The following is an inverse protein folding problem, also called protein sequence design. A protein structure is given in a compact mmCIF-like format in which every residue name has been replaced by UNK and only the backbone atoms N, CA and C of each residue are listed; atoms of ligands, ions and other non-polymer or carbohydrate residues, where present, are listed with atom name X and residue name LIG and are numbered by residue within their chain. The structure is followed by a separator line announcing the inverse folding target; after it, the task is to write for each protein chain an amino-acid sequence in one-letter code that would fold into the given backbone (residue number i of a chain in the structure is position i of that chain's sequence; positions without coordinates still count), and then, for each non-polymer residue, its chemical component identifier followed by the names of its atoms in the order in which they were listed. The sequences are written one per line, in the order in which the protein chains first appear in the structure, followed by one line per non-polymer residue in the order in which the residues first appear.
data_IF_817192289514
#
_entry.id   IF_817192289514
#
_cell.length_a   1.000
_cell.length_b   1.000
_cell.length_c   1.000
_cell.angle_alpha   90.00
_cell.angle_beta   90.00
_cell.angle_gamma   90.00
#
_symmetry.space_group_name_H-M   'P 1'
#
loop_
_entity.id
_entity.type
_entity.pdbx_description
1 polymer ?
#
# COMPACT_ATOMS: atom_id res chain seq x y z
N UNK A 1 6.11 29.75 6.25
CA UNK A 1 6.99 28.79 6.70
C UNK A 1 6.67 27.59 6.44
N UNK A 2 7.84 26.80 5.72
CA UNK A 2 7.45 25.54 5.27
C UNK A 2 7.09 24.21 6.29
N UNK A 3 5.86 24.11 6.72
CA UNK A 3 5.71 23.41 7.77
C UNK A 3 6.43 21.39 6.96
N UNK A 4 7.16 20.91 8.02
CA UNK A 4 7.65 19.55 8.03
C UNK A 4 6.58 18.43 7.58
N UNK A 5 7.19 17.88 6.36
CA UNK A 5 6.55 16.80 5.89
C UNK A 5 5.92 15.85 7.27
N UNK A 6 6.79 15.99 8.45
CA UNK A 6 6.19 14.84 9.65
C UNK A 6 4.82 15.78 10.24
N UNK A 7 4.91 17.20 10.30
CA UNK A 7 3.77 18.17 10.76
C UNK A 7 2.79 18.30 9.76
N UNK A 8 2.62 17.97 8.88
CA UNK A 8 1.51 17.91 7.76
C UNK A 8 1.43 16.34 7.96
N UNK A 9 1.75 15.42 8.24
CA UNK A 9 1.48 14.34 8.71
C UNK A 9 0.66 14.17 9.56
N UNK A 10 0.49 14.97 11.02
CA UNK A 10 0.61 15.18 12.27
C UNK A 10 -1.79 15.79 12.00
N UNK A 11 -1.15 17.28 11.03
CA UNK A 11 -2.09 17.92 10.80
C UNK A 11 -3.01 17.19 9.91
N UNK A 12 -2.82 16.21 8.91
CA UNK A 12 -3.57 15.03 8.12
C UNK A 12 -4.41 14.62 9.34
N UNK A 13 -3.93 13.64 10.38
CA UNK A 13 -4.32 12.70 11.26
C UNK A 13 -5.65 13.93 12.29
N UNK A 14 -5.09 14.78 13.03
CA UNK A 14 -6.23 15.82 13.38
C UNK A 14 -7.66 16.36 12.37
N UNK A 15 -7.33 16.79 11.23
CA UNK A 15 -8.29 17.34 10.26
C UNK A 15 -9.09 15.83 9.93
N UNK A 16 -8.47 14.61 10.01
CA UNK A 16 -9.44 13.56 9.54
C UNK A 16 -10.31 13.21 10.91
N UNK A 17 -9.49 13.21 12.11
CA UNK A 17 -9.43 12.78 13.31
C UNK A 17 -11.46 13.87 13.73
N UNK A 18 -11.11 15.10 13.10
CA UNK A 18 -12.61 16.08 13.16
C UNK A 18 -13.26 16.00 11.83
N UNK A 19 -13.10 14.62 11.34
CA UNK A 19 -13.87 14.72 10.14
C UNK A 19 -14.39 13.31 9.81
N UNK A 20 -15.44 13.20 10.30
CA UNK A 20 -16.01 11.53 10.79
C UNK A 20 -16.46 11.06 9.11
N UNK A 21 -17.00 12.10 8.34
CA UNK A 21 -17.74 12.14 7.03
C UNK A 21 -16.47 11.73 6.26
N UNK A 22 -15.23 11.84 6.31
CA UNK A 22 -14.65 11.96 5.71
C UNK A 22 -13.72 13.80 4.82
N UNK A 23 -12.84 13.74 4.06
CA UNK A 23 -12.46 14.87 3.15
C UNK A 23 -12.57 14.74 1.54
N UNK A 24 -13.36 15.24 0.78
CA UNK A 24 -12.79 15.24 -0.07
C UNK A 24 -11.27 15.57 -0.68
N UNK A 25 -11.12 15.33 -2.05
CA UNK A 25 -9.15 15.54 -2.23
C UNK A 25 -8.93 16.97 -1.84
N UNK A 26 -10.08 17.74 -2.55
CA UNK A 26 -9.88 19.35 -2.32
C UNK A 26 -9.92 19.81 -1.04
N UNK A 27 -10.96 19.23 -0.16
CA UNK A 27 -11.50 19.86 1.24
C UNK A 27 -10.05 19.17 1.93
N UNK A 28 -9.21 18.53 1.66
CA UNK A 28 -8.48 18.06 2.47
C UNK A 28 -6.99 19.01 1.83
N UNK A 29 -6.53 19.43 0.72
CA UNK A 29 -5.63 19.71 0.61
C UNK A 29 -6.01 21.51 0.98
N UNK A 30 -7.35 21.64 0.76
CA UNK A 30 -7.51 23.15 1.06
C UNK A 30 -7.31 24.09 2.25
N UNK A 31 -7.74 22.41 3.95
CA UNK A 31 -7.41 22.47 5.15
C UNK A 31 -5.87 21.83 5.84
N UNK A 32 -5.05 21.49 5.25
CA UNK A 32 -3.66 21.70 4.94
C UNK A 32 -3.04 22.79 4.33
N UNK A 33 -3.52 23.85 3.78
CA UNK A 33 -3.01 24.91 2.85
C UNK A 33 -1.92 24.26 1.75
N UNK A 34 -2.10 22.96 1.53
CA UNK A 34 -1.30 23.07 0.56
C UNK A 34 -1.57 22.54 -0.84
N UNK A 35 -0.76 22.13 -1.92
CA UNK A 35 -1.19 21.21 -3.28
C UNK A 35 -2.11 19.95 -2.76
N UNK A 36 -2.15 19.38 -3.81
CA UNK A 36 -2.86 17.65 -3.93
C UNK A 36 -1.92 16.94 -3.83
N UNK A 37 -0.92 17.07 -4.66
CA UNK A 37 0.59 16.18 -4.25
C UNK A 37 0.95 16.18 -3.00
N UNK A 38 1.20 17.01 -2.55
CA UNK A 38 2.19 17.43 -1.11
C UNK A 38 0.79 16.98 0.23
N UNK A 39 -0.06 17.38 -0.31
CA UNK A 39 -1.41 16.33 0.80
C UNK A 39 -1.80 14.86 0.93
N UNK A 40 -1.22 13.88 -0.05
CA UNK A 40 -1.30 12.72 -1.03
C UNK A 40 -0.49 12.36 -0.28
N UNK A 41 1.15 13.26 -0.50
CA UNK A 41 2.69 12.83 0.47
C UNK A 41 2.30 12.89 2.18
N UNK A 42 1.80 13.76 2.45
CA UNK A 42 1.61 13.74 3.44
C UNK A 42 0.32 12.56 4.31
N UNK A 43 -0.52 12.64 3.43
CA UNK A 43 -1.49 11.51 3.61
C UNK A 43 -0.88 10.56 3.61
N UNK A 44 0.12 9.61 3.05
CA UNK A 44 0.75 8.63 2.87
C UNK A 44 1.66 7.70 4.17
N UNK A 45 2.13 9.05 4.41
CA UNK A 45 3.18 9.30 5.52
C UNK A 45 2.85 9.29 6.86
N UNK A 46 0.77 10.10 6.73
CA UNK A 46 0.48 10.00 8.34
C UNK A 46 -0.28 8.36 8.09
N UNK A 47 -0.65 7.66 7.60
CA UNK A 47 -0.83 6.42 7.17
C UNK A 47 0.38 5.19 7.79
N UNK A 48 1.20 5.28 7.16
CA UNK A 48 2.12 4.94 7.99
C UNK A 48 3.06 5.35 9.54
N UNK A 49 2.51 6.14 9.90
CA UNK A 49 2.73 6.60 11.56
C UNK A 49 1.41 6.11 12.15
N UNK A 50 0.01 5.82 11.86
CA UNK A 50 -1.01 5.68 12.06
C UNK A 50 -1.12 4.08 12.50
N UNK A 51 -0.66 3.14 11.36
CA UNK A 51 -0.55 1.93 11.39
C UNK A 51 0.05 1.33 12.72
N UNK A 52 1.00 1.16 13.94
CA UNK A 52 1.11 1.19 14.77
C UNK A 52 0.14 1.11 15.64
N UNK A 53 -0.88 2.10 15.65
CA UNK A 53 -1.47 2.21 16.92
C UNK A 53 -2.85 1.99 16.22
N UNK A 54 -3.03 1.09 15.11
CA UNK A 54 -4.67 0.28 15.09
C UNK A 54 -5.45 1.28 14.27
N UNK A 55 -4.73 2.36 13.19
CA UNK A 55 -5.51 3.12 12.82
C UNK A 55 -5.30 2.80 11.30
N UNK A 56 -6.62 2.98 10.31
CA UNK A 56 -6.35 3.19 8.60
C UNK A 56 -6.68 4.41 8.22
N UNK A 57 -5.78 5.36 7.67
CA UNK A 57 -5.17 6.48 6.97
C UNK A 57 -5.01 6.06 5.60
N UNK A 58 -6.21 6.85 4.50
CA UNK A 58 -6.43 6.76 3.44
C UNK A 58 -7.61 7.33 2.77
N UNK A 59 -7.37 7.01 1.48
CA UNK A 59 -8.33 7.03 0.57
C UNK A 59 -9.52 6.11 -0.08
N UNK A 60 -10.79 6.32 0.56
CA UNK A 60 -11.91 5.07 0.17
C UNK A 60 -12.66 5.24 -1.68
N UNK A 61 -12.35 4.64 -2.45
CA UNK A 61 -12.73 4.39 -3.87
C UNK A 61 -14.15 4.73 -4.08
N UNK A 62 -14.58 4.18 -2.50
CA UNK A 62 -15.83 4.19 -3.47
C UNK A 62 -16.66 5.63 -3.28
N UNK A 63 -16.39 6.33 -2.05
CA UNK A 63 -16.95 7.51 -1.71
C UNK A 63 -16.42 9.00 -2.11
N UNK A 64 -14.96 8.43 -2.51
CA UNK A 64 -14.07 8.96 -3.43
C UNK A 64 -13.16 10.13 -2.41
N UNK A 65 -13.45 9.75 -0.62
CA UNK A 65 -12.96 10.29 0.55
C UNK A 65 -11.74 10.30 0.89
N UNK A 66 -10.96 10.98 1.65
CA UNK A 66 -9.69 10.35 2.89
C UNK A 66 -10.41 10.01 4.18
N UNK A 67 -10.60 9.27 4.50
CA UNK A 67 -10.88 8.79 6.06
C UNK A 67 -9.55 8.61 7.02
N UNK A 68 -10.10 8.41 8.14
CA UNK A 68 -9.64 7.69 9.39
C UNK A 68 -10.33 6.94 10.11
N UNK A 69 -9.95 5.86 10.19
CA UNK A 69 -10.32 4.63 10.52
C UNK A 69 -10.07 4.20 11.99
N UNK A 70 -10.40 3.76 13.03
CA UNK A 70 -9.80 3.45 13.98
C UNK A 70 -10.31 2.18 14.36
N UNK A 71 -9.85 1.46 13.86
CA UNK A 71 -9.96 -0.64 14.04
C UNK A 71 -10.34 -0.83 15.21
N UNK A 72 -9.46 -0.47 16.43
CA UNK A 72 -10.37 -0.70 18.04
C UNK A 72 -11.85 -0.54 18.43
N UNK A 73 -12.79 -1.13 18.24
CA UNK A 73 -14.33 -0.85 18.31
C UNK A 73 -14.99 -0.45 17.38
N UNK A 74 -14.07 -0.95 15.79
CA UNK A 74 -15.10 -0.21 14.61
C UNK A 74 -16.14 -0.73 14.29
N UNK A 75 -17.36 -0.72 13.93
CA UNK A 75 -18.27 -1.36 12.98
C UNK A 75 -17.94 -2.01 12.10
N UNK A 76 -19.12 -2.61 11.46
CA UNK A 76 -18.65 -3.62 10.36
C UNK A 76 -18.50 -2.65 8.88
N UNK A 77 -19.18 -1.39 9.26
CA UNK A 77 -18.89 -0.57 7.95
C UNK A 77 -17.88 0.35 7.98
N UNK A 78 -17.48 0.78 9.53
CA UNK A 78 -16.16 1.14 9.32
C UNK A 78 -14.61 -0.06 8.57
N UNK A 79 -15.23 -1.16 9.30
CA UNK A 79 -13.94 -2.59 9.27
C UNK A 79 -14.12 -2.72 7.13
N UNK A 80 -15.88 -2.70 6.86
CA UNK A 80 -15.72 -2.60 5.36
C UNK A 80 -14.61 -1.60 4.55
N UNK A 81 -15.02 -0.16 5.26
CA UNK A 81 -14.30 0.47 4.51
C UNK A 81 -13.00 0.84 4.72
N UNK A 82 -12.43 0.28 6.11
CA UNK A 82 -10.82 0.51 6.17
C UNK A 82 -9.84 -0.81 5.29
N UNK A 83 -11.00 -1.72 4.71
CA UNK A 83 -10.92 -3.01 4.29
C UNK A 83 -10.48 -2.74 2.76
N UNK A 84 -11.46 -1.75 1.68
CA UNK A 84 -11.48 -1.51 0.71
C UNK A 84 -10.31 -0.25 0.70
N UNK A 85 -9.69 0.58 1.63
CA UNK A 85 -8.69 1.47 1.35
C UNK A 85 -7.66 0.79 1.08
N UNK A 86 -7.25 -0.12 2.03
CA UNK A 86 -5.69 -1.27 1.60
C UNK A 86 -6.06 -1.64 0.66
N UNK A 87 -6.91 -2.50 0.04
CA UNK A 87 -6.95 -3.41 -1.04
C UNK A 87 -7.00 -2.03 -1.84
N UNK A 88 -7.20 -0.77 -2.25
CA UNK A 88 -6.77 0.09 -3.33
C UNK A 88 -5.51 0.21 -3.31
N UNK A 89 -5.10 0.60 -2.14
CA UNK A 89 -3.32 1.05 -1.59
C UNK A 89 -2.42 -0.47 -2.65
N UNK A 90 -2.95 -1.68 -2.52
CA UNK A 90 -2.78 -2.91 -2.71
C UNK A 90 -2.61 -2.14 -4.43
N UNK A 91 -3.65 -2.27 -4.76
CA UNK A 91 -3.98 -2.16 -6.42
C UNK A 91 -2.64 -1.14 -7.18
N UNK A 92 -2.12 -0.57 -6.66
CA UNK A 92 -1.52 0.69 -7.19
C UNK A 92 -0.13 0.46 -7.44
N UNK A 93 0.78 -0.72 -7.00
CA UNK A 93 2.05 -0.98 -6.67
C UNK A 93 3.25 -1.10 -7.96
N UNK A 94 3.77 -0.09 -8.15
CA UNK A 94 5.57 -0.29 -7.70
C UNK A 94 6.36 0.34 -6.41
N UNK A 95 5.83 1.11 -5.63
CA UNK A 95 6.71 1.77 -5.23
C UNK A 95 6.41 2.03 -3.19
N UNK A 96 5.12 1.22 -2.87
CA UNK A 96 4.32 1.75 -1.70
C UNK A 96 4.08 0.17 -1.00
N UNK A 97 4.51 -0.87 -1.21
CA UNK A 97 4.63 -2.60 -0.34
C UNK A 97 4.20 -2.11 1.09
N UNK A 98 5.48 -0.88 1.13
CA UNK A 98 5.69 -1.06 2.56
C UNK A 98 4.62 -0.23 3.63
N UNK A 99 3.93 0.35 3.10
CA UNK A 99 2.68 1.22 3.35
C UNK A 99 1.39 0.19 3.76
N UNK A 100 1.14 -0.88 2.47
CA UNK A 100 0.03 -1.64 2.03
C UNK A 100 0.44 -2.69 3.54
N UNK A 101 2.06 -3.69 3.82
CA UNK A 101 1.93 -4.19 4.67
C UNK A 101 1.83 -3.87 5.95
N UNK A 102 1.89 -2.89 6.43
CA UNK A 102 1.90 -2.22 7.18
C UNK A 102 0.26 -1.95 8.06
N UNK A 103 -0.62 -1.50 6.80
CA UNK A 103 -2.07 -1.62 7.15
C UNK A 103 -2.76 -2.94 7.16
N UNK A 104 -1.99 -3.69 6.43
CA UNK A 104 -2.71 -5.10 6.06
C UNK A 104 -2.36 -5.85 7.64
N UNK A 105 -1.39 -5.37 8.66
CA UNK A 105 -0.68 -6.01 9.56
C UNK A 105 -1.90 -5.41 11.33
N UNK A 106 -2.26 -3.93 10.75
CA UNK A 106 -2.48 -3.30 11.80
C UNK A 106 -4.42 -3.69 11.52
N UNK A 107 -4.89 -4.18 10.58
CA UNK A 107 -6.42 -4.57 10.02
C UNK A 107 -6.10 -5.63 10.78
N UNK A 108 -5.70 -6.57 10.66
CA UNK A 108 -5.52 -7.86 10.98
C UNK A 108 -5.53 -7.99 13.04
N UNK A 109 -4.65 -7.36 13.16
CA UNK A 109 -4.66 -7.11 14.82
C UNK A 109 -5.54 -6.39 15.19
N UNK A 110 -6.22 -5.65 14.27
CA UNK A 110 -7.52 -4.66 15.00
C UNK A 110 -8.84 -5.24 14.90
N UNK A 111 -9.02 -5.81 14.08
CA UNK A 111 -10.80 -6.59 13.67
C UNK A 111 -10.20 -8.13 14.00
N UNK A 112 -9.13 -8.52 14.07
CA UNK A 112 -9.44 -10.35 14.03
C UNK A 112 -9.47 -10.82 12.78
N UNK A 113 -9.74 -10.00 11.57
CA UNK A 113 -10.15 -10.80 10.16
C UNK A 113 -8.93 -10.99 9.23
N UNK A 114 -8.55 -11.84 8.68
CA UNK A 114 -7.76 -11.92 7.47
C UNK A 114 -8.17 -10.73 6.51
N UNK A 115 -7.44 -10.11 5.65
CA UNK A 115 -7.49 -9.61 4.15
C UNK A 115 -7.24 -10.58 2.97
N UNK A 116 -8.06 -11.41 2.52
CA UNK A 116 -8.09 -11.97 0.89
C UNK A 116 -7.30 -10.90 0.24
N UNK A 117 -6.10 -11.67 -0.03
CA UNK A 117 -5.58 -10.76 -0.85
C UNK A 117 -6.42 -10.61 -2.35
N UNK A 118 -6.23 -9.32 -2.80
CA UNK A 118 -6.08 -8.91 -4.24
C UNK A 118 -5.41 -9.62 -5.00
N UNK A 119 -5.40 -10.97 -5.53
CA UNK A 119 -4.43 -11.23 -6.64
C UNK A 119 -3.68 -10.07 -7.47
N UNK A 120 -2.67 -9.65 -6.89
CA UNK A 120 -2.34 -8.48 -7.97
C UNK A 120 -1.41 -9.45 -8.93
N UNK A 121 -1.75 -9.08 -10.48
CA UNK A 121 -0.97 -9.29 -11.30
C UNK A 121 0.77 -9.55 -11.05
N UNK A 122 1.11 -10.85 -10.95
CA UNK A 122 2.65 -10.52 -10.98
C UNK A 122 3.02 -9.47 -11.94
N UNK A 123 4.20 -9.16 -12.46
CA UNK A 123 4.82 -8.44 -13.03
C UNK A 123 5.19 -9.30 -14.23
N UNK A 124 4.68 -10.25 -14.12
CA UNK A 124 5.04 -11.35 -15.96
C UNK A 124 3.11 -11.46 -16.51
N UNK A 125 2.43 -11.82 -14.91
CA UNK A 125 1.06 -11.14 -15.39
C UNK A 125 0.53 -10.19 -15.72
N UNK A 126 0.83 -9.12 -15.58
CA UNK A 126 1.09 -8.27 -15.94
C UNK A 126 1.18 -7.40 -17.09
N UNK A 127 2.30 -7.81 -17.79
CA UNK A 127 3.00 -7.72 -18.99
C UNK A 127 2.14 -8.43 -20.07
N UNK A 128 2.71 -7.39 -21.16
CA UNK A 128 2.19 -7.69 -22.32
C UNK A 128 2.38 -8.66 -23.11
N UNK A 129 3.61 -8.57 -23.24
CA UNK A 129 5.61 -9.49 -23.37
C UNK A 129 6.09 -9.88 -22.40
N UNK A 130 5.46 -10.75 -21.26
CA UNK A 130 5.91 -11.79 -20.58
C UNK A 130 7.26 -12.18 -20.61
N UNK A 131 7.27 -13.25 -21.66
CA UNK A 131 8.38 -13.79 -22.09
C UNK A 131 10.16 -12.49 -22.47
N UNK A 132 9.96 -11.37 -23.20
CA UNK A 132 10.55 -10.33 -23.34
C UNK A 132 11.22 -9.87 -22.08
N UNK A 133 10.45 -9.40 -21.07
CA UNK A 133 10.77 -9.62 -19.16
C UNK A 133 11.44 -10.17 -18.75
N UNK A 134 11.15 -11.63 -18.56
CA UNK A 134 11.71 -12.93 -18.36
C UNK A 134 13.04 -12.70 -19.29
N UNK A 135 13.45 -12.70 -20.24
CA UNK A 135 14.75 -12.22 -20.63
C UNK A 135 15.70 -10.95 -20.29
N UNK A 136 14.32 -10.02 -20.23
CA UNK A 136 15.71 -8.72 -19.69
C UNK A 136 16.02 -8.92 -18.53
N UNK A 137 15.45 -10.07 -17.19
CA UNK A 137 15.82 -10.34 -15.74
C UNK A 137 16.49 -11.47 -16.12
N UNK A 138 16.46 -12.30 -17.15
CA UNK A 138 17.41 -13.29 -16.87
C UNK A 138 18.64 -12.64 -17.53
N UNK A 139 18.79 -11.46 -18.41
CA UNK A 139 20.01 -11.00 -19.02
C UNK A 139 20.59 -10.59 -18.13
N UNK A 140 20.23 -9.77 -17.16
CA UNK A 140 20.37 -8.61 -15.82
C UNK A 140 20.90 -9.83 -14.80
N UNK A 141 20.42 -11.02 -14.31
CA UNK A 141 20.67 -12.39 -13.73
C UNK A 141 22.18 -12.94 -14.14
N UNK A 142 22.54 -12.55 -15.08
CA UNK A 142 23.58 -12.94 -16.03
C UNK A 142 25.05 -12.09 -15.88
N UNK A 143 26.20 -12.89 -14.66
CA UNK A 143 26.96 -12.33 -13.99
C UNK A 143 27.71 -11.16 -14.26
N UNK A 144 27.56 -10.52 -12.98
CA UNK A 144 28.61 -9.78 -11.97
C UNK A 144 28.07 -10.95 -10.96
N UNK A 145 29.79 -11.29 -10.57
CA UNK A 145 30.30 -12.28 -9.63
C UNK A 145 29.28 -11.98 -8.18
N UNK A 146 28.30 -12.45 -7.85
CA UNK A 146 27.82 -12.69 -6.65
C UNK A 146 26.36 -12.91 -6.32
N UNK A 147 25.89 -14.34 -6.25
CA UNK A 147 24.54 -14.57 -6.38
C UNK A 147 23.82 -13.74 -5.31
N UNK A 148 23.26 -12.39 -5.17
CA UNK A 148 21.90 -11.90 -4.12
C UNK A 148 20.99 -13.04 -4.04
N UNK A 149 20.25 -12.85 -2.41
CA UNK A 149 19.24 -13.12 -2.21
C UNK A 149 18.16 -12.85 -2.71
N UNK A 150 18.21 -11.64 -3.62
CA UNK A 150 17.40 -11.13 -4.42
C UNK A 150 16.54 -12.26 -6.00
N UNK A 151 18.24 -12.69 -6.32
CA UNK A 151 18.16 -13.30 -7.47
C UNK A 151 17.56 -14.43 -7.15
N UNK A 152 17.90 -15.15 -6.49
CA UNK A 152 17.38 -16.66 -5.92
C UNK A 152 15.84 -16.53 -5.82
N UNK A 153 15.23 -15.49 -5.14
CA UNK A 153 14.03 -15.12 -5.67
C UNK A 153 12.87 -14.81 -6.69
N UNK A 154 13.81 -14.30 -7.45
CA UNK A 154 13.22 -13.77 -8.95
C UNK A 154 13.19 -15.10 -9.62
N UNK A 155 13.96 -16.23 -9.36
CA UNK A 155 14.40 -17.72 -10.11
C UNK A 155 12.98 -18.21 -9.32
N UNK A 156 13.16 -18.07 -8.15
CA UNK A 156 12.05 -19.07 -7.71
C UNK A 156 10.53 -18.72 -8.24
N UNK A 157 10.24 -17.39 -8.17
CA UNK A 157 9.03 -16.76 -8.93
C UNK A 157 8.52 -16.67 -10.26
N UNK A 158 9.98 -16.69 -10.89
CA UNK A 158 9.78 -17.33 -12.29
C UNK A 158 9.26 -19.11 -12.82
N UNK A 159 9.95 -19.98 -11.74
CA UNK A 159 9.67 -20.91 -11.93
C UNK A 159 8.26 -21.59 -11.67
N UNK A 160 7.89 -20.96 -10.41
CA UNK A 160 6.38 -21.29 -9.75
C UNK A 160 5.40 -20.45 -11.21
N UNK A 161 6.12 -19.37 -11.86
CA UNK A 161 4.83 -19.14 -12.60
C UNK A 161 4.94 -20.06 -14.25
N UNK A 162 5.85 -20.66 -14.38
CA UNK A 162 6.11 -21.59 -15.79
C UNK A 162 5.61 -22.86 -15.16
N UNK A 163 5.21 -23.16 -13.79
CA UNK A 163 4.88 -24.64 -13.18
C UNK A 163 5.91 -25.29 -13.43
N UNK A 164 7.00 -24.96 -13.02
CA UNK A 164 8.47 -25.51 -12.76
C UNK A 164 8.31 -26.11 -11.43
N UNK A 165 9.09 -27.13 -11.34
CA UNK A 165 9.30 -27.59 -9.70
C UNK A 165 10.70 -27.27 -9.86
N UNK A 166 11.27 -26.35 -8.91
CA UNK A 166 12.47 -25.68 -8.61
C UNK A 166 13.19 -27.11 -7.75
N UNK A 167 13.94 -27.87 -8.39
CA UNK A 167 14.31 -28.98 -7.55
C UNK A 167 15.45 -28.25 -6.68
N UNK A 168 15.40 -28.31 -5.22
CA UNK A 168 16.66 -28.40 -4.41
C UNK A 168 17.85 -29.12 -4.73
N UNK A 169 18.72 -29.11 -4.71
CA UNK A 169 20.15 -30.20 -4.99
C UNK A 169 20.63 -30.96 -3.65
#
# INVERSE_FOLDING_TARGET
MNATDLELARQVYRVLAEAHAGLSREQLHQRLGTDERKARDAVALASEKAAPHLKVIGFDPEDQRYHLVDLVGAGPAEVARARRIILFLAAYFETTYQRYSALAEAFVRGTGEGLDPVKQPTLLEASTSPEQLLRVLTLAALPQRRASRELERAVAQAAEYLGLEVGTP
#
